data_IF_654040857375
#
_entry.id   IF_654040857375
#
_cell.length_a   1.000
_cell.length_b   1.000
_cell.length_c   1.000
_cell.angle_alpha   90.00
_cell.angle_beta   90.00
_cell.angle_gamma   90.00
#
_symmetry.space_group_name_H-M   'P 1'
#
loop_
_entity.id
_entity.type
_entity.pdbx_description
1 polymer ?
#
# COMPACT_ATOMS: atom_id res chain seq x y z
N UNK A 1 9.02 19.11 15.28
CA UNK A 1 8.69 17.66 15.60
C UNK A 1 7.17 17.66 14.74
N UNK A 2 7.27 16.84 13.40
CA UNK A 2 6.18 16.43 12.74
C UNK A 2 4.77 15.60 13.55
N UNK A 3 3.84 15.77 13.96
CA UNK A 3 3.42 14.84 14.17
C UNK A 3 2.97 13.90 13.57
N UNK A 4 3.49 13.04 13.24
CA UNK A 4 3.35 11.11 12.60
C UNK A 4 2.07 11.09 12.77
N UNK A 5 0.90 11.75 12.40
CA UNK A 5 -0.26 10.80 11.81
C UNK A 5 -0.32 9.38 10.88
N UNK A 6 -0.30 8.32 12.09
CA UNK A 6 -0.59 7.27 11.87
C UNK A 6 -2.09 6.94 10.76
N UNK A 7 -2.05 7.14 10.13
CA UNK A 7 -3.66 6.84 9.26
C UNK A 7 -3.65 4.96 9.64
N UNK A 8 -4.70 4.67 10.48
CA UNK A 8 -4.85 3.23 10.70
C UNK A 8 -6.04 3.13 9.03
N UNK A 9 -5.72 2.27 8.32
CA UNK A 9 -6.44 2.57 7.46
C UNK A 9 -6.73 0.59 7.08
N UNK A 10 -7.87 0.54 6.59
CA UNK A 10 -8.54 -1.34 6.66
C UNK A 10 -7.29 -1.76 6.02
N UNK A 11 -6.92 -3.02 6.37
CA UNK A 11 -6.03 -4.28 5.40
C UNK A 11 -6.18 -3.87 3.80
N UNK A 12 -5.22 -3.63 2.93
CA UNK A 12 -5.31 -3.34 1.50
C UNK A 12 -5.64 -2.03 1.32
N UNK A 13 -6.08 -1.12 2.05
CA UNK A 13 -6.47 0.32 1.77
C UNK A 13 -5.26 1.41 2.33
N UNK A 14 -5.04 1.70 0.75
CA UNK A 14 -3.18 2.38 0.62
C UNK A 14 -3.79 3.58 -0.08
N UNK A 15 -4.59 4.03 -0.64
CA UNK A 15 -5.11 5.51 -1.10
C UNK A 15 -6.60 5.81 -1.29
N UNK A 16 -6.55 6.72 -1.66
CA UNK A 16 -7.80 7.49 -2.31
C UNK A 16 -7.73 8.92 -3.30
N UNK A 17 -8.94 9.19 -3.09
CA UNK A 17 -9.34 10.67 -3.85
C UNK A 17 -8.33 11.71 -3.76
N UNK A 18 -7.82 12.11 -2.32
CA UNK A 18 -6.90 12.53 -1.89
C UNK A 18 -5.43 12.67 -1.31
N UNK A 19 -5.18 11.35 -1.89
CA UNK A 19 -4.09 10.44 -1.39
C UNK A 19 -3.65 9.87 -0.14
N UNK A 20 -4.68 9.89 0.36
CA UNK A 20 -4.95 8.92 1.87
C UNK A 20 -6.13 7.72 1.57
N UNK A 21 -5.70 6.63 2.51
CA UNK A 21 -6.89 5.36 2.28
C UNK A 21 -8.40 6.30 2.31
N UNK A 22 -9.44 5.60 1.73
CA UNK A 22 -10.43 6.27 1.63
C UNK A 22 -11.52 5.32 2.64
N UNK A 23 -11.54 4.15 3.16
CA UNK A 23 -12.12 3.41 3.36
C UNK A 23 -12.19 2.22 2.28
N UNK A 24 -11.84 2.59 1.33
CA UNK A 24 -12.02 1.12 0.83
C UNK A 24 -10.75 0.44 0.37
N UNK A 25 -10.75 -0.78 -0.64
CA UNK A 25 -9.71 -1.40 -1.22
C UNK A 25 -10.17 -1.69 -2.41
N UNK A 26 -9.76 -0.60 -3.76
CA UNK A 26 -9.87 -0.85 -5.25
C UNK A 26 -8.99 -0.97 -5.70
N UNK A 27 -9.12 -0.91 -7.18
CA UNK A 27 -8.27 -1.18 -8.45
C UNK A 27 -6.71 -0.22 -8.03
N UNK A 28 -7.21 1.41 -7.91
CA UNK A 28 -6.41 1.79 -7.62
C UNK A 28 -5.35 1.49 -6.80
N UNK A 29 -5.63 1.01 -5.22
CA UNK A 29 -4.70 0.27 -3.80
C UNK A 29 -3.71 -0.52 -4.69
N UNK A 30 -4.40 -1.13 -5.53
CA UNK A 30 -3.39 -2.59 -6.36
C UNK A 30 -2.37 -1.75 -7.02
N UNK A 31 -3.01 -0.66 -8.09
CA UNK A 31 -1.87 -0.18 -8.78
C UNK A 31 -0.76 0.82 -8.55
N UNK A 32 -1.43 1.16 -7.14
CA UNK A 32 -0.40 1.92 -6.52
C UNK A 32 0.95 0.95 -5.97
N UNK A 33 0.56 0.10 -5.10
CA UNK A 33 1.94 -1.02 -5.21
C UNK A 33 2.53 -1.59 -6.18
N UNK A 34 1.96 -1.92 -7.57
CA UNK A 34 2.29 -2.49 -8.33
C UNK A 34 3.32 -1.06 -8.99
N UNK A 35 2.35 0.07 -8.84
CA UNK A 35 3.52 0.98 -9.66
C UNK A 35 5.44 1.22 -9.40
N UNK A 36 5.37 0.69 -7.48
CA UNK A 36 6.69 0.12 -6.88
C UNK A 36 7.28 -0.88 -7.47
N UNK A 37 6.62 -1.69 -7.94
CA UNK A 37 7.00 -3.37 -8.67
C UNK A 37 9.29 -3.07 -8.69
N UNK A 38 9.85 -3.91 -8.40
CA UNK A 38 10.30 -4.40 -8.67
C UNK A 38 11.59 -3.16 -7.70
N UNK A 39 11.17 -2.72 -6.80
CA UNK A 39 12.13 -1.74 -5.89
C UNK A 39 12.33 -2.36 -4.46
N UNK A 40 13.31 -2.51 -4.14
CA UNK A 40 14.04 -3.23 -2.46
C UNK A 40 15.03 -2.66 -1.67
N UNK A 41 14.63 -2.82 -0.91
CA UNK A 41 15.97 -1.64 0.79
C UNK A 41 17.28 -2.65 -0.21
N UNK A 42 18.42 -1.43 -0.33
CA UNK A 42 17.79 0.17 0.15
C UNK A 42 18.19 1.11 -1.17
N UNK A 43 17.51 1.31 -1.83
CA UNK A 43 17.26 1.50 -3.39
C UNK A 43 16.75 2.52 -2.75
N UNK A 44 17.21 4.02 -3.26
CA UNK A 44 16.73 5.67 -2.65
C UNK A 44 15.00 5.69 -2.92
N UNK A 45 14.19 4.38 -4.19
CA UNK A 45 13.13 4.79 -4.46
C UNK A 45 12.00 3.83 -3.89
N UNK A 46 12.58 2.83 -3.21
CA UNK A 46 12.45 2.28 -2.16
C UNK A 46 11.33 3.04 -1.16
N UNK A 47 9.99 2.58 -0.67
CA UNK A 47 9.23 3.24 -0.02
C UNK A 47 8.21 2.27 1.44
N UNK A 48 8.79 2.08 2.04
CA UNK A 48 8.26 0.56 3.36
C UNK A 48 6.83 0.58 2.89
N UNK A 49 6.12 1.59 2.99
CA UNK A 49 4.42 1.62 2.60
C UNK A 49 4.43 1.03 1.44
N UNK A 50 5.03 0.00 0.62
CA UNK A 50 4.10 -1.02 -0.55
C UNK A 50 5.34 -1.80 -0.62
N UNK A 51 5.55 -1.83 0.68
CA UNK A 51 6.05 -3.52 1.21
C UNK A 51 5.82 -4.16 2.21
N UNK A 52 4.36 -4.93 1.70
CA UNK A 52 2.99 -5.21 2.50
C UNK A 52 3.59 -6.24 3.27
N UNK A 53 4.56 -7.23 3.09
CA UNK A 53 4.75 -8.37 3.82
C UNK A 53 6.08 -7.98 4.41
N UNK A 54 6.79 -7.28 4.43
CA UNK A 54 7.60 -6.89 5.01
C UNK A 54 9.12 -7.52 4.96
N UNK A 55 9.15 -8.35 3.22
CA UNK A 55 10.59 -8.61 2.81
C UNK A 55 11.05 -7.91 2.48
N UNK A 56 11.23 -6.41 2.70
CA UNK A 56 12.36 -5.60 2.27
C UNK A 56 12.62 -5.39 0.38
N UNK A 57 11.58 -6.29 -0.65
CA UNK A 57 10.85 -6.33 -1.56
C UNK A 57 9.80 -6.23 -2.19
N UNK A 58 9.57 -5.02 -2.43
CA UNK A 58 8.17 -4.86 -3.17
C UNK A 58 8.22 -5.64 -4.87
N UNK A 59 7.18 -6.67 -4.89
CA UNK A 59 7.23 -7.74 -5.32
C UNK A 59 5.73 -7.87 -5.80
N UNK A 60 5.70 -9.17 -6.76
CA UNK A 60 4.27 -9.59 -6.83
C UNK A 60 3.21 -10.18 -5.63
N UNK A 61 4.07 -10.54 -4.85
CA UNK A 61 3.78 -11.05 -3.52
C UNK A 61 2.75 -9.63 -2.50
N UNK A 62 3.53 -8.25 -2.46
CA UNK A 62 2.95 -7.26 -2.32
C UNK A 62 1.43 -6.82 -2.98
N UNK A 63 1.36 -6.78 -4.14
CA UNK A 63 0.64 -6.35 -5.01
C UNK A 63 -0.61 -7.51 -4.48
N UNK A 64 -0.57 -8.86 -4.52
CA UNK A 64 -1.19 -10.03 -4.17
C UNK A 64 -2.37 -10.29 -2.78
N UNK A 65 -0.82 -9.47 -2.06
CA UNK A 65 -1.40 -9.27 -0.65
C UNK A 65 -2.46 -8.26 -0.29
N UNK A 66 -2.25 -6.93 -1.02
CA UNK A 66 -3.21 -5.96 -1.43
C UNK A 66 -4.66 -6.71 -2.35
N UNK A 67 -4.32 -7.21 -3.19
CA UNK A 67 -5.26 -7.68 -3.89
C UNK A 67 -6.33 -9.07 -3.23
N UNK A 68 -5.91 -9.65 -2.53
CA UNK A 68 -6.63 -10.53 -1.21
C UNK A 68 -7.70 -9.35 -0.70
N UNK A 69 -7.51 -8.06 -0.55
CA UNK A 69 -8.40 -7.36 -0.01
C UNK A 69 -9.55 -6.80 -0.97
N UNK A 70 -9.31 -6.52 -1.81
CA UNK A 70 -10.17 -6.41 -2.81
C UNK A 70 -11.84 -6.01 -3.05
N UNK A 71 -11.93 -5.04 -2.58
CA UNK A 71 -13.38 -4.89 -2.40
C UNK A 71 -14.23 -4.43 -0.91
N UNK A 72 -13.43 -4.76 -0.15
CA UNK A 72 -13.52 -4.24 1.10
C UNK A 72 -13.70 -3.02 1.37
N UNK A 73 -14.72 -2.70 2.32
CA UNK A 73 -15.13 -1.48 2.22
C UNK A 73 -15.00 -1.34 3.93
N UNK A 74 -14.60 -0.12 4.69
CA UNK A 74 -14.80 -0.07 6.09
C UNK A 74 -16.16 0.81 6.48
N UNK A 75 -17.13 0.45 7.21
CA UNK A 75 -18.39 0.50 7.44
C UNK A 75 -18.67 1.95 7.87
#
# INVERSE_FOLDING_TARGET
MVDGWAVVAMPGDLTGPDGWPDGKCDIIDVATVASKFGKEYPMPEYHPNYDINNDLKINILDVATVAIHFGEIDP
#
